data_IF_418239163119
#
_entry.id   IF_418239163119
#
_cell.length_a   1.000
_cell.length_b   1.000
_cell.length_c   1.000
_cell.angle_alpha   90.00
_cell.angle_beta   90.00
_cell.angle_gamma   90.00
#
_symmetry.space_group_name_H-M   'P 1'
#
loop_
_entity.id
_entity.type
_entity.pdbx_description
1 polymer ?
#
# COMPACT_ATOMS: atom_id res chain seq x y z
N UNK A 1 33.34 10.50 -15.36
CA UNK A 1 32.09 11.04 -14.12
C UNK A 1 31.01 10.38 -14.95
N UNK A 2 30.26 9.64 -14.46
CA UNK A 2 28.79 9.25 -14.78
C UNK A 2 28.06 10.51 -14.55
N UNK A 3 27.25 10.71 -15.49
CA UNK A 3 26.37 12.03 -15.09
C UNK A 3 25.29 11.62 -13.97
N UNK A 4 24.25 12.36 -13.30
CA UNK A 4 23.34 11.97 -12.58
C UNK A 4 21.87 11.61 -13.27
N UNK A 5 21.31 12.00 -14.63
CA UNK A 5 20.95 11.31 -15.34
C UNK A 5 21.00 10.23 -15.35
N UNK A 6 22.33 10.06 -16.06
CA UNK A 6 22.72 8.34 -16.52
C UNK A 6 22.86 7.57 -15.48
N UNK A 7 22.92 7.26 -14.40
CA UNK A 7 22.90 6.99 -12.78
C UNK A 7 21.70 6.54 -12.53
N UNK A 8 20.69 7.72 -13.13
CA UNK A 8 19.13 7.50 -12.55
C UNK A 8 18.39 6.55 -13.62
N UNK A 9 18.07 6.89 -14.90
CA UNK A 9 18.61 5.50 -15.76
C UNK A 9 18.92 3.98 -15.15
N UNK A 10 20.00 3.67 -15.04
CA UNK A 10 20.86 2.75 -14.39
C UNK A 10 19.74 2.01 -13.70
N UNK A 11 19.53 3.01 -11.98
CA UNK A 11 18.20 2.65 -11.32
C UNK A 11 16.93 2.18 -11.57
N UNK A 12 16.70 2.75 -12.72
CA UNK A 12 15.18 2.50 -13.44
C UNK A 12 15.51 1.12 -13.82
N UNK A 13 16.54 0.95 -14.84
CA UNK A 13 16.47 -0.26 -15.53
C UNK A 13 16.89 -1.61 -14.35
N UNK A 14 17.09 -1.14 -13.26
CA UNK A 14 17.55 -2.08 -11.82
C UNK A 14 16.24 -2.66 -11.12
N UNK A 15 15.62 -1.57 -10.86
CA UNK A 15 14.16 -1.69 -10.54
C UNK A 15 12.82 -2.21 -11.73
N UNK A 16 13.34 -2.23 -12.87
CA UNK A 16 12.81 -3.14 -14.02
C UNK A 16 12.87 -4.57 -13.59
N UNK A 17 14.32 -4.92 -13.23
CA UNK A 17 14.53 -5.90 -13.19
C UNK A 17 14.00 -7.06 -11.81
N UNK A 18 14.38 -5.89 -10.99
CA UNK A 18 13.53 -6.68 -9.49
C UNK A 18 12.24 -6.86 -9.93
N UNK A 19 11.42 -6.57 -10.44
CA UNK A 19 10.00 -6.45 -10.83
C UNK A 19 9.59 -7.32 -11.90
N UNK A 20 10.80 -8.21 -12.27
CA UNK A 20 10.71 -9.20 -13.11
C UNK A 20 10.80 -10.34 -12.64
N UNK A 21 11.66 -10.20 -11.19
CA UNK A 21 11.53 -11.16 -10.31
C UNK A 21 13.13 -11.84 -10.46
N UNK A 22 14.03 -11.26 -10.86
CA UNK A 22 15.47 -11.21 -11.09
C UNK A 22 16.11 -11.29 -9.74
N UNK A 23 16.96 -12.46 -9.24
CA UNK A 23 17.60 -12.73 -8.11
C UNK A 23 18.38 -11.80 -7.59
N UNK A 24 18.82 -11.66 -6.45
CA UNK A 24 19.51 -10.67 -5.98
C UNK A 24 21.15 -10.97 -6.54
N UNK A 25 21.50 -12.11 -6.63
CA UNK A 25 23.43 -12.51 -7.18
C UNK A 25 23.17 -11.96 -8.52
N UNK A 26 22.21 -12.35 -9.38
CA UNK A 26 21.81 -12.09 -10.43
C UNK A 26 22.23 -10.75 -11.19
N UNK A 27 21.51 -9.76 -10.33
CA UNK A 27 21.28 -8.42 -10.20
C UNK A 27 22.68 -7.88 -10.32
N UNK A 28 23.27 -8.06 -8.64
CA UNK A 28 24.37 -7.84 -8.64
C UNK A 28 25.41 -8.19 -10.33
N UNK A 29 25.64 -9.10 -11.00
CA UNK A 29 26.43 -9.23 -11.70
C UNK A 29 26.27 -8.88 -12.80
N UNK A 30 24.62 -9.22 -13.18
CA UNK A 30 24.41 -8.12 -14.35
C UNK A 30 24.88 -6.57 -14.53
N UNK A 31 24.72 -5.84 -13.24
CA UNK A 31 24.59 -4.58 -13.19
C UNK A 31 26.21 -4.46 -13.11
N UNK A 32 26.87 -5.30 -12.24
CA UNK A 32 28.10 -5.11 -12.26
C UNK A 32 29.13 -5.04 -14.28
N UNK A 33 28.61 -6.53 -14.71
CA UNK A 33 28.62 -6.62 -16.01
C UNK A 33 28.52 -5.87 -17.42
N UNK A 34 27.20 -5.18 -17.12
CA UNK A 34 26.72 -4.32 -18.12
C UNK A 34 26.81 -3.09 -18.07
N UNK A 35 27.33 -2.19 -16.85
CA UNK A 35 27.75 -0.64 -16.96
C UNK A 35 29.05 -0.53 -16.00
N UNK A 36 30.22 -2.12 -16.04
CA UNK A 36 31.21 -2.20 -15.91
C UNK A 36 31.59 -1.20 -14.18
N UNK A 37 30.80 -0.83 -13.39
CA UNK A 37 30.50 -0.84 -11.97
C UNK A 37 31.43 -1.75 -10.88
N UNK A 38 31.96 -1.07 -10.51
CA UNK A 38 32.51 -2.13 -8.82
C UNK A 38 31.30 -2.77 -8.25
N UNK A 39 31.58 -3.62 -7.58
CA UNK A 39 30.07 -4.59 -6.62
C UNK A 39 29.61 -3.71 -5.80
N UNK A 40 30.30 -2.39 -5.20
CA UNK A 40 30.11 -1.41 -4.10
C UNK A 40 29.14 -0.48 -4.49
N UNK A 41 29.18 0.26 -6.06
CA UNK A 41 28.07 1.05 -6.70
C UNK A 41 26.97 0.42 -7.33
N UNK A 42 27.42 -1.25 -7.70
CA UNK A 42 26.13 -1.96 -7.68
C UNK A 42 24.99 -2.34 -6.74
N UNK A 43 26.14 -2.61 -5.61
CA UNK A 43 24.59 -2.37 -4.41
C UNK A 43 24.25 -1.11 -4.08
N UNK A 44 24.65 0.10 -4.31
CA UNK A 44 24.07 1.12 -4.00
C UNK A 44 23.01 1.43 -5.11
N UNK A 45 22.95 1.37 -6.16
CA UNK A 45 21.86 1.25 -7.45
C UNK A 45 20.99 0.43 -7.12
N UNK A 46 21.54 -0.86 -6.45
CA UNK A 46 20.12 -1.81 -6.27
C UNK A 46 19.33 -1.53 -4.86
N UNK A 47 20.06 -0.85 -3.94
CA UNK A 47 19.76 -0.27 -3.04
C UNK A 47 18.21 1.06 -3.14
N UNK A 48 18.91 1.92 -4.27
CA UNK A 48 18.19 2.73 -4.43
C UNK A 48 17.10 2.72 -5.29
N UNK A 49 17.03 1.29 -6.52
CA UNK A 49 16.46 0.73 -7.22
C UNK A 49 15.14 0.13 -6.04
N UNK A 50 15.50 -0.56 -5.45
CA UNK A 50 14.98 -1.45 -3.93
C UNK A 50 13.92 -0.35 -3.57
N UNK A 51 14.20 0.71 -3.25
CA UNK A 51 13.53 2.08 -2.29
C UNK A 51 12.47 2.42 -3.32
N UNK A 52 12.54 2.64 -4.69
CA UNK A 52 11.26 3.16 -6.04
C UNK A 52 10.45 1.51 -5.79
N UNK A 53 10.96 0.35 -6.16
CA UNK A 53 9.81 -0.83 -6.01
C UNK A 53 9.08 -0.77 -5.10
N UNK A 54 9.73 -0.47 -3.58
CA UNK A 54 8.96 -0.66 -2.03
C UNK A 54 7.78 0.76 -2.73
N UNK A 55 8.32 2.03 -2.62
CA UNK A 55 6.75 2.99 -2.83
C UNK A 55 5.88 3.04 -3.57
N UNK A 56 6.15 2.24 -5.23
CA UNK A 56 5.63 1.76 -5.93
C UNK A 56 4.71 0.79 -5.24
N UNK A 57 5.14 -0.46 -4.57
CA UNK A 57 4.68 -1.40 -3.90
C UNK A 57 3.54 -0.98 -2.58
N UNK A 58 3.69 0.25 -2.03
CA UNK A 58 3.37 0.52 -1.24
C UNK A 58 2.11 2.07 -1.97
N UNK A 59 2.33 2.79 -2.87
CA UNK A 59 1.09 3.19 -3.63
C UNK A 59 0.10 2.28 -3.91
N UNK A 60 0.68 1.07 -4.87
CA UNK A 60 -0.31 -0.14 -5.26
C UNK A 60 -1.21 -0.40 -4.38
N UNK A 61 -0.28 -0.92 -2.99
CA UNK A 61 -1.08 -1.11 -1.86
C UNK A 61 -2.51 -0.38 -1.77
N UNK A 62 -1.80 0.86 -1.15
CA UNK A 62 -2.99 2.38 -0.78
C UNK A 62 -4.20 2.35 -1.95
N UNK A 63 -3.63 2.29 -2.93
CA UNK A 63 -4.64 2.67 -4.19
C UNK A 63 -6.18 1.23 -3.89
N UNK A 64 -5.20 -0.01 -4.06
CA UNK A 64 -5.72 -1.64 -3.94
C UNK A 64 -7.09 -1.15 -2.25
N UNK A 65 -6.63 -0.72 -1.64
CA UNK A 65 -6.78 -0.57 0.14
C UNK A 65 -8.05 0.48 0.01
N UNK A 66 -8.00 1.14 -0.78
CA UNK A 66 -8.93 2.13 -0.79
C UNK A 66 -10.01 1.75 -2.26
N UNK A 67 -9.56 1.27 -3.26
CA UNK A 67 -10.91 0.74 -3.82
C UNK A 67 -11.66 -0.34 -3.18
N UNK A 68 -11.08 -1.14 -1.94
CA UNK A 68 -11.69 -2.10 -1.56
C UNK A 68 -12.85 -1.68 -0.41
N UNK A 69 -12.17 -0.66 0.63
CA UNK A 69 -12.79 -0.12 1.36
C UNK A 69 -14.09 1.02 0.70
N UNK A 70 -14.03 1.42 -0.61
CA UNK A 70 -15.51 2.24 -1.66
C UNK A 70 -15.98 1.30 -1.23
N UNK A 71 -15.52 -0.27 -2.25
CA UNK A 71 -16.65 -0.97 -2.62
C UNK A 71 -17.70 -1.55 -1.44
N UNK A 72 -16.44 -1.84 -0.28
CA UNK A 72 -17.17 -2.41 0.66
C UNK A 72 -18.37 -1.25 1.56
N UNK A 73 -17.94 0.13 1.44
CA UNK A 73 -18.91 1.12 1.88
C UNK A 73 -20.06 1.28 0.93
N UNK A 74 -19.91 0.82 -0.37
CA UNK A 74 -21.23 0.97 -1.22
C UNK A 74 -21.96 -0.30 -1.29
N UNK A 75 -21.40 -1.44 -0.71
CA UNK A 75 -21.80 -2.75 -0.07
C UNK A 75 -23.02 -2.21 1.08
N UNK A 76 -22.39 -1.65 1.82
CA UNK A 76 -23.20 -1.28 3.58
C UNK A 76 -24.15 -0.39 3.04
N UNK A 77 -24.12 0.49 2.38
CA UNK A 77 -25.17 1.60 2.30
C UNK A 77 -26.03 0.86 1.40
N UNK A 78 -25.85 -0.13 0.20
CA UNK A 78 -26.85 -0.74 -0.33
C UNK A 78 -28.06 -1.84 0.58
N UNK A 79 -26.78 -2.53 1.12
CA UNK A 79 -28.03 -3.59 2.54
C UNK A 79 -28.49 -2.81 3.42
N UNK A 80 -28.45 -1.66 3.67
CA UNK A 80 -29.08 -0.74 4.83
C UNK A 80 -30.06 0.04 3.95
N UNK A 81 -30.30 0.10 2.72
CA UNK A 81 -31.63 0.83 1.88
C UNK A 81 -32.45 -0.50 1.67
N UNK A 82 -31.82 -1.76 1.41
CA UNK A 82 -32.67 -3.21 1.30
C UNK A 82 -33.14 -3.67 2.51
N UNK A 83 -32.52 -3.01 3.96
CA UNK A 83 -32.90 -3.55 5.37
C UNK A 83 -31.77 -5.13 5.61
N UNK A 84 -31.17 -5.27 4.61
CA UNK A 84 -30.31 -6.27 4.63
C UNK A 84 -29.25 -6.20 5.78
N UNK A 85 -29.84 -6.26 7.67
CA UNK A 85 -28.83 -6.28 8.41
C UNK A 85 -27.60 -7.05 8.77
N UNK A 86 -27.81 -8.29 8.03
CA UNK A 86 -26.87 -8.96 7.89
C UNK A 86 -25.61 -8.60 6.96
N UNK A 87 -25.95 -8.68 5.47
CA UNK A 87 -25.07 -8.24 4.67
C UNK A 87 -24.50 -6.72 5.20
N UNK A 88 -25.37 -5.83 5.80
CA UNK A 88 -24.56 -4.24 6.45
C UNK A 88 -23.51 -5.11 7.45
N UNK A 89 -23.69 -5.29 7.98
CA UNK A 89 -22.82 -5.55 9.26
C UNK A 89 -21.73 -6.45 9.21
N UNK A 90 -21.84 -7.28 7.81
CA UNK A 90 -20.74 -7.95 7.34
C UNK A 90 -19.42 -7.05 6.72
N UNK A 91 -20.56 -5.99 5.44
CA UNK A 91 -19.30 -5.30 5.31
C UNK A 91 -18.66 -4.41 6.06
N UNK A 92 -19.66 -4.14 7.10
CA UNK A 92 -18.81 -3.12 8.28
C UNK A 92 -17.47 -3.89 8.65
N UNK A 93 -17.88 -4.96 9.51
CA UNK A 93 -16.81 -5.91 9.67
C UNK A 93 -15.53 -5.99 9.02
N UNK A 94 -15.57 -6.01 7.37
CA UNK A 94 -14.49 -6.13 6.87
C UNK A 94 -13.95 -5.11 6.51
N UNK A 95 -14.37 -3.88 6.29
CA UNK A 95 -14.01 -2.76 6.48
C UNK A 95 -12.54 -2.14 7.49
N UNK A 96 -13.77 -2.78 8.87
CA UNK A 96 -12.88 -2.10 10.32
C UNK A 96 -11.50 -3.07 9.96
N UNK A 97 -11.85 -4.85 9.76
CA UNK A 97 -10.59 -5.33 9.47
C UNK A 97 -9.66 -5.17 8.59
N UNK A 98 -9.87 -4.11 7.38
CA UNK A 98 -9.35 -3.47 6.31
C UNK A 98 -8.38 -2.61 6.69
N UNK A 99 -9.19 -1.88 7.42
CA UNK A 99 -8.46 -0.62 8.28
C UNK A 99 -7.92 -0.82 9.16
N UNK A 100 -7.43 -2.20 10.04
CA UNK A 100 -7.10 -2.25 11.48
C UNK A 100 -7.40 -1.40 12.10
N UNK A 101 -8.84 -1.10 12.08
CA UNK A 101 -9.96 -0.40 13.24
C UNK A 101 -10.58 -1.59 14.48
N UNK A 102 -10.35 -2.94 14.12
CA UNK A 102 -10.50 -3.43 15.28
C UNK A 102 -9.19 -3.44 16.28
N UNK A 103 -9.89 -3.34 17.78
CA UNK A 103 -8.91 -3.81 18.74
C UNK A 103 -8.23 -5.11 18.79
N UNK A 104 -6.70 -4.86 18.33
CA UNK A 104 -5.92 -6.06 18.51
C UNK A 104 -6.22 -7.29 19.14
N UNK A 105 -6.66 -8.33 18.77
CA UNK A 105 -6.74 -9.25 19.27
C UNK A 105 -5.11 -9.97 19.52
N UNK A 106 -4.77 -9.02 20.68
CA UNK A 106 -3.28 -9.44 20.40
C UNK A 106 -2.41 -8.93 19.84
N UNK A 107 -2.54 -9.06 18.03
CA UNK A 107 -1.17 -8.87 17.21
C UNK A 107 -1.04 -7.85 16.72
N UNK A 108 -0.40 -6.98 17.16
CA UNK A 108 0.22 -5.41 16.63
C UNK A 108 0.30 -5.88 15.19
N UNK A 109 -0.54 -4.38 14.75
CA UNK A 109 -0.46 -3.82 13.19
C UNK A 109 -0.72 -2.19 13.32
N UNK A 110 0.85 -1.65 13.33
CA UNK A 110 0.70 -0.28 13.58
C UNK A 110 0.73 0.37 12.57
N UNK A 111 -0.25 0.92 11.98
CA UNK A 111 -0.68 1.91 11.23
C UNK A 111 -1.16 3.17 11.44
N UNK A 112 -0.35 4.02 11.32
CA UNK A 112 -0.86 5.45 11.44
C UNK A 112 -1.63 5.93 10.69
N UNK A 113 -2.89 6.46 11.18
CA UNK A 113 -4.38 6.41 10.05
C UNK A 113 -5.09 7.60 10.76
N UNK A 114 -4.00 8.50 11.33
CA UNK A 114 -5.21 9.82 12.40
C UNK A 114 -5.67 10.92 11.70
N UNK A 115 -5.93 10.98 10.11
CA UNK A 115 -6.58 11.98 9.99
C UNK A 115 -7.82 11.46 9.32
N UNK A 116 -8.02 10.33 8.02
CA UNK A 116 -9.36 9.89 7.88
C UNK A 116 -10.22 9.89 8.70
N UNK A 117 -9.94 8.87 10.08
CA UNK A 117 -10.12 8.42 11.43
C UNK A 117 -11.21 9.51 11.77
N UNK A 118 -10.47 10.52 12.06
CA UNK A 118 -11.25 11.91 12.93
C UNK A 118 -12.50 11.91 12.07
N UNK A 119 -12.68 12.17 10.82
CA UNK A 119 -13.71 12.50 10.24
C UNK A 119 -14.46 12.13 10.48
N UNK A 120 -14.66 10.26 9.97
CA UNK A 120 -15.79 9.45 10.25
C UNK A 120 -16.41 9.31 11.41
N UNK A 121 -15.52 9.27 12.73
CA UNK A 121 -16.01 8.97 13.96
C UNK A 121 -16.90 10.13 14.03
N UNK A 122 -16.54 11.57 13.26
CA UNK A 122 -17.77 12.97 13.76
C UNK A 122 -18.43 13.08 13.27
N UNK A 123 -19.01 12.14 12.03
CA UNK A 123 -20.21 11.97 11.21
C UNK A 123 -20.90 11.03 12.26
N UNK A 124 -20.59 9.91 12.95
CA UNK A 124 -20.86 8.69 13.66
C UNK A 124 -21.91 9.06 14.86
N UNK A 125 -21.11 10.09 15.63
CA UNK A 125 -21.18 10.58 16.69
C UNK A 125 -22.13 11.54 16.89
N UNK A 126 -22.39 12.84 15.86
CA UNK A 126 -22.80 13.21 15.15
C UNK A 126 -24.71 13.34 14.65
N UNK A 127 -24.79 12.01 14.29
CA UNK A 127 -25.90 11.37 13.56
C UNK A 127 -27.08 11.80 14.90
N UNK A 128 -28.18 12.85 14.51
CA UNK A 128 -29.78 12.95 15.76
C UNK A 128 -30.26 11.26 15.96
N UNK A 129 -30.19 11.35 16.62
CA UNK A 129 -31.22 9.88 17.01
C UNK A 129 -32.34 10.24 16.71
N UNK A 130 -32.68 10.49 15.18
CA UNK A 130 -34.24 10.81 15.21
C UNK A 130 -34.93 8.70 15.01
N UNK A 131 -35.14 8.77 15.97
CA UNK A 131 -36.30 7.67 16.33
C UNK A 131 -36.89 7.68 17.12
N UNK A 132 -38.02 8.96 16.84
CA UNK A 132 -39.54 9.47 17.28
C UNK A 132 -40.07 9.92 16.41
#
# INVERSE_FOLDING_TARGET
>A
MTSQTEKDKRIDAIADWIIDGVRYSELVAKTCSEWKVCPRTAYSYIGAANAIVRDIRMTMKESLVREVADNLKDTYESARRDNDHSAATGAMRELVKLLGLAEPDKTEVKHDATDPIKALLGEIVNAPDKAQ
#
